data_IF_032268882169
#
_entry.id   IF_032268882169
#
_cell.length_a   1.000
_cell.length_b   1.000
_cell.length_c   1.000
_cell.angle_alpha   90.00
_cell.angle_beta   90.00
_cell.angle_gamma   90.00
#
_symmetry.space_group_name_H-M   'P 1'
#
loop_
_entity.id
_entity.type
_entity.pdbx_description
1 polymer ?
#
# COMPACT_ATOMS: atom_id res chain seq x y z
N UNK A 1 38.14 17.59 3.74
CA UNK A 1 37.40 18.10 2.89
C UNK A 1 36.40 17.74 3.07
N UNK A 2 35.43 18.58 2.75
CA UNK A 2 34.00 18.35 3.23
C UNK A 2 33.24 18.06 1.68
N UNK A 3 32.46 17.14 1.85
CA UNK A 3 31.61 17.06 0.52
C UNK A 3 30.47 17.52 0.93
N UNK A 4 30.06 18.93 -0.21
CA UNK A 4 29.19 19.41 -0.15
C UNK A 4 28.00 18.50 -1.07
N UNK A 5 26.60 18.23 -0.04
CA UNK A 5 25.79 17.96 -0.79
C UNK A 5 25.36 18.86 -1.50
N UNK A 6 25.14 18.33 -3.23
CA UNK A 6 24.50 19.06 -4.10
C UNK A 6 22.73 18.63 -3.84
N UNK A 7 21.83 19.73 -3.35
CA UNK A 7 20.60 19.61 -3.27
C UNK A 7 20.52 19.54 -4.98
N UNK A 8 19.64 18.66 -5.22
CA UNK A 8 18.67 17.93 -6.05
C UNK A 8 17.72 19.36 -6.78
N UNK A 9 18.15 19.29 -7.85
CA UNK A 9 17.02 20.45 -8.52
C UNK A 9 15.71 19.81 -8.33
N UNK A 10 14.86 21.31 -7.96
CA UNK A 10 13.45 21.26 -7.61
C UNK A 10 13.17 20.91 -9.36
N UNK A 11 11.78 19.73 -9.46
CA UNK A 11 11.50 19.68 -10.28
C UNK A 11 10.85 20.64 -11.13
N UNK A 12 11.10 20.87 -12.22
CA UNK A 12 10.35 22.10 -13.06
C UNK A 12 9.10 22.22 -13.22
N UNK A 13 8.45 23.26 -13.21
CA UNK A 13 6.88 23.00 -13.05
C UNK A 13 6.36 22.66 -14.73
N UNK A 14 6.73 22.63 -15.28
CA UNK A 14 6.45 22.65 -16.86
C UNK A 14 6.71 21.17 -17.13
N UNK A 15 7.85 20.48 -16.89
CA UNK A 15 7.98 19.02 -16.60
C UNK A 15 7.35 18.37 -15.63
N UNK A 16 6.72 18.78 -14.33
CA UNK A 16 5.57 18.41 -13.64
C UNK A 16 3.89 18.52 -14.69
N UNK A 17 3.86 19.68 -15.58
CA UNK A 17 2.76 19.48 -16.01
C UNK A 17 2.77 18.58 -16.65
N UNK A 18 4.00 18.28 -17.96
CA UNK A 18 3.94 17.03 -18.32
C UNK A 18 3.73 15.55 -17.69
N UNK A 19 3.85 15.96 -16.24
CA UNK A 19 3.84 14.53 -15.51
C UNK A 19 2.37 14.17 -14.96
N UNK A 20 1.22 14.70 -14.97
CA UNK A 20 -0.05 15.19 -14.78
C UNK A 20 -0.74 14.64 -15.83
N UNK A 21 -2.19 13.76 -15.65
CA UNK A 21 -3.37 13.88 -16.79
C UNK A 21 -4.66 14.45 -16.64
N UNK A 22 -5.10 15.10 -17.66
CA UNK A 22 -5.97 15.88 -17.07
C UNK A 22 -6.82 14.57 -17.73
N UNK A 23 -8.71 14.45 -17.13
CA UNK A 23 -9.63 13.25 -17.15
C UNK A 23 -9.92 13.37 -18.63
N UNK A 24 -9.90 14.14 -19.82
CA UNK A 24 -10.27 13.95 -20.88
C UNK A 24 -8.82 13.19 -21.71
N UNK A 25 -7.50 13.07 -21.35
CA UNK A 25 -7.17 12.41 -21.89
C UNK A 25 -6.65 10.84 -20.72
N UNK A 26 -7.18 10.61 -19.68
CA UNK A 26 -7.50 9.54 -19.59
C UNK A 26 -8.47 9.00 -20.11
N UNK A 27 -9.84 9.75 -20.20
CA UNK A 27 -10.66 8.62 -20.66
C UNK A 27 -10.50 8.56 -22.42
N UNK A 28 -9.16 9.46 -22.89
CA UNK A 28 -9.29 9.32 -24.34
C UNK A 28 -7.84 7.74 -24.77
N UNK A 29 -7.14 7.75 -23.45
CA UNK A 29 -6.09 6.42 -23.10
C UNK A 29 -6.33 4.96 -23.39
N UNK A 30 -8.00 4.58 -23.77
CA UNK A 30 -8.85 3.58 -23.19
C UNK A 30 -8.51 2.36 -23.00
N UNK A 31 -8.75 2.92 -21.27
CA UNK A 31 -7.79 2.41 -20.22
C UNK A 31 -9.20 1.55 -20.12
N UNK A 32 -9.12 -0.42 -20.01
CA UNK A 32 -10.25 -1.12 -19.94
C UNK A 32 -10.59 -1.29 -18.68
N UNK A 33 -12.15 -0.61 -19.12
CA UNK A 33 -13.10 -0.76 -18.34
C UNK A 33 -13.90 -2.12 -17.22
N UNK A 34 -13.50 -1.68 -16.09
CA UNK A 34 -13.98 -3.17 -14.87
C UNK A 34 -14.98 -3.88 -15.10
N UNK A 35 -15.32 -4.69 -15.37
CA UNK A 35 -16.78 -5.72 -15.21
C UNK A 35 -17.33 -4.93 -13.90
N UNK A 36 -17.16 -4.96 -12.74
CA UNK A 36 -17.27 -5.05 -11.76
C UNK A 36 -16.67 -3.99 -10.56
N UNK A 37 -16.73 -2.74 -10.60
CA UNK A 37 -15.77 -1.92 -10.06
C UNK A 37 -15.94 -1.89 -7.97
N UNK A 38 -17.49 -1.78 -8.21
CA UNK A 38 -17.84 -2.28 -7.04
C UNK A 38 -17.33 -3.12 -6.05
N UNK A 39 -17.03 -3.99 -6.59
CA UNK A 39 -16.35 -5.85 -6.31
C UNK A 39 -15.07 -5.54 -5.58
N UNK A 40 -14.33 -4.82 -7.25
CA UNK A 40 -12.67 -4.84 -6.91
C UNK A 40 -12.63 -3.64 -5.56
N UNK A 41 -13.30 -2.45 -5.44
CA UNK A 41 -13.49 -1.61 -4.43
C UNK A 41 -13.74 -2.09 -2.68
N UNK A 42 -14.87 -3.45 -2.59
CA UNK A 42 -15.33 -3.48 -1.76
C UNK A 42 -13.92 -4.78 -1.48
N UNK A 43 -13.32 -5.60 -2.11
CA UNK A 43 -12.06 -6.35 -1.88
C UNK A 43 -11.10 -5.52 -1.70
N UNK A 44 -10.44 -4.90 -2.12
CA UNK A 44 -9.25 -3.55 -1.85
C UNK A 44 -9.74 -2.95 -0.31
N UNK A 45 -11.43 -2.53 0.28
CA UNK A 45 -11.52 -1.82 1.51
C UNK A 45 -11.26 -2.77 2.38
N UNK A 46 -11.91 -3.96 2.21
CA UNK A 46 -11.88 -5.26 2.76
C UNK A 46 -10.51 -5.70 3.22
N UNK A 47 -9.44 -5.92 2.22
CA UNK A 47 -7.66 -5.97 2.81
C UNK A 47 -7.01 -5.01 3.45
N UNK A 48 -7.50 -3.91 3.01
CA UNK A 48 -6.34 -2.66 3.32
C UNK A 48 -6.79 -1.74 4.25
N UNK A 49 -8.41 -2.33 4.70
CA UNK A 49 -8.66 -1.21 5.62
C UNK A 49 -8.33 0.35 5.61
N UNK A 50 -8.10 0.87 4.01
CA UNK A 50 -7.39 2.24 3.89
C UNK A 50 -7.70 3.13 4.38
N UNK A 51 -7.57 3.97 5.44
CA UNK A 51 -7.55 5.31 6.23
C UNK A 51 -6.87 6.57 5.04
N UNK A 52 -7.76 7.90 4.97
CA UNK A 52 -7.14 8.83 4.20
C UNK A 52 -5.30 8.99 4.26
N UNK A 53 -4.96 9.75 2.78
CA UNK A 53 -3.88 9.41 2.11
C UNK A 53 -2.90 7.93 1.78
N UNK A 54 -3.93 7.10 2.24
CA UNK A 54 -3.47 5.80 1.74
C UNK A 54 -3.94 5.32 0.02
N UNK A 55 -2.57 5.23 -0.47
CA UNK A 55 -2.85 4.39 -2.04
C UNK A 55 -2.93 3.12 -1.89
N UNK A 56 -3.62 2.81 -2.43
CA UNK A 56 -3.69 0.62 -2.83
C UNK A 56 -3.46 0.68 -4.44
N UNK A 57 -2.43 -0.31 -4.44
CA UNK A 57 -2.10 -0.50 -6.24
C UNK A 57 -2.50 -1.97 -6.15
N UNK A 58 -3.44 -2.32 -7.12
CA UNK A 58 -4.14 -3.58 -6.97
C UNK A 58 -3.46 -4.64 -8.29
N UNK A 59 -3.32 -5.73 -8.40
CA UNK A 59 -3.15 -6.44 -10.05
C UNK A 59 -4.39 -7.26 -9.89
N UNK A 60 -5.13 -6.93 -10.87
CA UNK A 60 -6.45 -8.16 -11.46
C UNK A 60 -5.36 -8.98 -12.66
N UNK A 61 -6.21 -10.19 -12.14
CA UNK A 61 -5.66 -11.69 -13.07
C UNK A 61 -7.24 -11.57 -14.14
N UNK A 62 -6.47 -13.00 -14.99
CA UNK A 62 -7.53 -12.54 -16.45
C UNK A 62 -9.08 -13.11 -15.95
N UNK A 63 -9.47 -13.10 -14.46
CA UNK A 63 -10.72 -13.30 -14.42
C UNK A 63 -11.32 -11.92 -13.48
N UNK A 64 -10.60 -11.24 -13.74
CA UNK A 64 -10.74 -9.49 -13.20
C UNK A 64 -10.99 -9.53 -11.92
N UNK A 65 -10.20 -10.43 -10.84
CA UNK A 65 -10.14 -10.60 -9.48
C UNK A 65 -9.19 -9.96 -8.97
N UNK A 66 -9.03 -10.26 -8.15
CA UNK A 66 -7.79 -9.51 -7.72
C UNK A 66 -6.66 -10.33 -6.89
N UNK A 67 -5.62 -10.31 -7.64
CA UNK A 67 -4.49 -11.62 -7.77
C UNK A 67 -3.26 -10.65 -6.55
N UNK A 68 -3.11 -9.38 -6.59
CA UNK A 68 -2.17 -9.21 -5.83
C UNK A 68 -2.55 -7.68 -5.07
N UNK A 69 -2.18 -7.26 -4.11
CA UNK A 69 -2.50 -5.46 -3.88
C UNK A 69 -1.47 -4.97 -2.25
N UNK A 70 -1.08 -4.22 -2.46
CA UNK A 70 -0.15 -3.35 -1.67
C UNK A 70 -0.73 -2.26 -1.51
N UNK A 71 -0.76 -1.92 -0.04
CA UNK A 71 -1.43 -0.40 -0.05
C UNK A 71 -0.34 0.83 0.91
N UNK A 72 0.21 1.91 0.53
CA UNK A 72 1.03 2.18 1.19
C UNK A 72 0.44 4.07 1.14
N UNK A 73 1.18 4.47 2.34
CA UNK A 73 0.43 5.59 2.88
C UNK A 73 1.41 6.97 1.86
N UNK A 74 1.00 7.84 1.10
CA UNK A 74 1.34 8.88 0.38
C UNK A 74 0.96 10.47 1.05
N UNK A 75 1.87 10.98 1.24
CA UNK A 75 1.89 12.20 1.64
C UNK A 75 3.22 12.95 0.95
N UNK A 76 2.62 14.07 -0.17
CA UNK A 76 3.38 14.88 -0.46
C UNK A 76 2.53 16.67 -0.58
N UNK A 77 3.68 17.93 -0.38
CA UNK A 77 2.82 18.95 -0.40
C UNK A 77 3.03 18.76 -2.10
N UNK A 78 3.24 18.17 -2.55
CA UNK A 78 3.62 19.05 -4.11
C UNK A 78 4.09 17.37 -4.89
N UNK A 79 2.25 17.40 -5.64
CA UNK A 79 2.16 16.23 -6.37
C UNK A 79 3.02 16.02 -7.95
N UNK A 80 3.57 14.95 -8.24
CA UNK A 80 4.99 14.95 -9.40
C UNK A 80 4.78 13.19 -9.33
N UNK A 81 4.12 13.11 -11.15
CA UNK A 81 3.70 11.26 -11.11
C UNK A 81 4.76 10.90 -11.40
N UNK A 82 5.93 11.65 -11.69
CA UNK A 82 7.38 10.63 -11.32
C UNK A 82 7.49 9.98 -9.93
N UNK A 83 7.29 11.18 -9.24
CA UNK A 83 7.39 10.47 -7.47
C UNK A 83 6.30 9.35 -7.54
N UNK A 84 5.32 9.36 -8.14
CA UNK A 84 3.93 8.73 -7.67
C UNK A 84 4.34 7.03 -8.47
N UNK A 85 4.68 7.51 -9.83
CA UNK A 85 5.41 5.97 -10.43
C UNK A 85 6.37 5.07 -9.96
N UNK A 86 7.43 5.54 -9.01
CA UNK A 86 8.63 4.89 -8.86
C UNK A 86 7.90 4.46 -7.24
N UNK A 87 6.83 4.73 -6.38
CA UNK A 87 6.39 4.60 -5.26
C UNK A 87 5.17 3.41 -5.80
N UNK A 88 4.60 3.65 -7.29
CA UNK A 88 3.91 2.31 -7.34
C UNK A 88 4.88 1.17 -8.03
N UNK A 89 5.78 1.22 -8.66
CA UNK A 89 7.08 0.78 -9.20
C UNK A 89 7.36 -0.63 -8.22
N UNK A 90 7.51 0.28 -6.70
CA UNK A 90 8.22 -0.10 -5.68
C UNK A 90 7.27 -1.55 -4.56
N UNK A 91 6.01 -1.04 -4.84
CA UNK A 91 4.66 -2.09 -4.59
C UNK A 91 4.78 -2.91 -5.68
N UNK A 92 4.45 -2.77 -6.59
CA UNK A 92 4.36 -4.02 -7.81
C UNK A 92 5.15 -5.43 -7.81
N UNK A 93 6.69 -4.33 -7.73
CA UNK A 93 7.67 -5.52 -7.61
C UNK A 93 8.08 -6.39 -6.42
N UNK A 94 7.07 -5.88 -5.61
CA UNK A 94 6.81 -7.01 -4.04
C UNK A 94 5.56 -7.90 -4.29
N UNK A 95 4.67 -7.42 -4.74
CA UNK A 95 3.60 -8.49 -4.93
C UNK A 95 3.53 -8.93 -6.24
N UNK A 96 4.05 -8.69 -7.06
CA UNK A 96 3.51 -9.22 -8.35
C UNK A 96 4.97 -9.56 -9.37
N UNK A 97 5.62 -11.09 -10.02
CA UNK A 97 6.51 -10.68 -10.83
C UNK A 97 6.15 -9.71 -12.49
N UNK A 98 6.64 -9.18 -12.92
CA UNK A 98 6.48 -8.35 -13.99
C UNK A 98 6.38 -9.04 -15.22
N UNK A 99 5.61 -8.59 -16.41
CA UNK A 99 4.77 -9.07 -17.32
C UNK A 99 6.49 -8.80 -18.47
N UNK A 100 7.02 -7.65 -18.63
CA UNK A 100 7.77 -7.57 -19.60
C UNK A 100 8.01 -8.37 -20.73
N UNK A 101 8.50 -9.83 -20.59
CA UNK A 101 8.72 -10.76 -21.37
C UNK A 101 7.61 -11.51 -22.16
N UNK A 102 6.55 -11.07 -21.78
CA UNK A 102 5.09 -11.55 -22.54
C UNK A 102 4.68 -11.01 -23.84
N UNK A 103 4.41 -11.51 -24.42
CA UNK A 103 4.09 -10.82 -26.04
C UNK A 103 3.04 -9.88 -25.98
N UNK A 104 1.71 -10.26 -24.54
CA UNK A 104 0.66 -9.36 -24.47
C UNK A 104 0.50 -9.14 -22.79
N UNK A 105 0.53 -7.93 -21.96
CA UNK A 105 -0.10 -7.80 -20.95
C UNK A 105 -1.71 -8.52 -20.77
N UNK A 106 -1.21 -10.03 -19.95
CA UNK A 106 -2.61 -10.61 -19.44
C UNK A 106 -3.39 -10.20 -17.89
N UNK A 107 -2.38 -9.16 -17.54
CA UNK A 107 -3.20 -8.54 -15.78
C UNK A 107 -3.53 -7.33 -16.18
N UNK A 108 -4.11 -6.63 -14.83
CA UNK A 108 -4.52 -5.28 -15.42
C UNK A 108 -4.17 -5.07 -13.78
N UNK A 109 -3.32 -3.39 -13.85
CA UNK A 109 -3.26 -2.62 -12.60
C UNK A 109 -4.23 -2.08 -12.28
N UNK A 110 -4.84 -1.67 -11.25
CA UNK A 110 -5.75 -0.58 -10.60
C UNK A 110 -4.91 -0.32 -9.68
N UNK A 111 -5.55 1.20 -9.40
CA UNK A 111 -5.19 2.19 -8.30
C UNK A 111 -6.77 2.85 -7.67
N UNK A 112 -6.66 2.41 -6.36
CA UNK A 112 -7.55 3.39 -4.98
C UNK A 112 -6.80 3.90 -4.29
N UNK A 113 -7.15 5.22 -4.34
CA UNK A 113 -6.56 6.30 -3.99
C UNK A 113 -7.90 7.28 -2.63
N UNK A 114 -7.28 6.35 -1.52
CA UNK A 114 -8.46 7.14 -0.50
C UNK A 114 -7.70 8.38 -0.12
N UNK A 115 -8.67 9.36 -0.09
CA UNK A 115 -8.33 10.45 0.05
C UNK A 115 -9.55 11.84 1.12
N UNK A 116 -9.06 12.80 1.64
CA UNK A 116 -10.80 13.96 2.20
C UNK A 116 -10.60 14.64 1.16
N UNK A 117 -11.98 15.06 1.48
CA UNK A 117 -12.84 15.95 0.19
C UNK A 117 -13.43 15.48 -0.64
N UNK A 118 -13.99 15.86 -1.92
CA UNK A 118 -14.72 16.02 -2.16
C UNK A 118 -14.19 15.17 -3.64
N UNK A 119 -15.42 14.15 -4.44
CA UNK A 119 -15.33 13.32 -5.62
C UNK A 119 -14.50 13.54 -6.75
N UNK A 120 -14.28 15.23 -6.94
CA UNK A 120 -13.99 16.01 -8.20
C UNK A 120 -12.59 15.63 -8.37
N UNK A 121 -12.16 15.76 -9.44
CA UNK A 121 -10.78 15.56 -9.89
C UNK A 121 -9.96 16.61 -9.48
N UNK A 122 -8.48 16.09 -9.45
CA UNK A 122 -7.65 17.49 -8.68
C UNK A 122 -6.48 17.09 -9.44
N UNK A 123 -5.24 17.98 -9.64
CA UNK A 123 -3.85 17.56 -9.85
C UNK A 123 -3.43 16.76 -8.93
N UNK A 124 -3.73 16.68 -8.43
CA UNK A 124 -3.05 15.06 -7.24
C UNK A 124 -3.26 13.56 -8.22
N UNK A 125 -4.61 13.90 -8.32
CA UNK A 125 -5.35 12.49 -9.20
C UNK A 125 -5.09 12.30 -10.58
N UNK A 126 -4.48 13.60 -11.06
CA UNK A 126 -3.74 13.97 -12.49
C UNK A 126 -2.29 13.27 -12.59
N UNK A 127 -1.48 14.00 -11.06
CA UNK A 127 -0.10 12.98 -10.97
C UNK A 127 -0.33 11.22 -10.41
N UNK A 128 -1.05 10.87 -10.30
CA UNK A 128 -1.55 9.60 -10.05
C UNK A 128 -1.89 8.53 -11.21
N UNK A 129 -3.00 9.00 -11.82
CA UNK A 129 -3.30 9.04 -13.44
C UNK A 129 -1.48 8.50 -14.17
N UNK A 130 -1.45 9.50 -14.54
CA UNK A 130 -0.14 9.35 -15.00
C UNK A 130 1.28 8.56 -14.08
N UNK A 131 1.40 8.60 -13.29
CA UNK A 131 1.91 7.91 -12.42
C UNK A 131 1.49 6.33 -12.91
N UNK A 132 0.41 5.47 -12.56
CA UNK A 132 -0.05 4.74 -12.85
C UNK A 132 0.12 4.25 -14.36
N UNK A 133 -0.21 4.80 -15.15
CA UNK A 133 0.21 4.65 -16.49
C UNK A 133 1.39 4.36 -16.90
N UNK A 134 2.09 5.31 -16.49
CA UNK A 134 3.73 4.98 -16.79
C UNK A 134 4.35 3.46 -15.77
N UNK A 135 3.81 3.36 -14.56
CA UNK A 135 4.14 2.22 -13.79
C UNK A 135 3.71 1.23 -14.52
N UNK A 136 2.58 1.03 -14.95
CA UNK A 136 2.23 -0.19 -15.41
C UNK A 136 2.84 -0.27 -16.81
N UNK A 137 3.44 0.44 -18.02
CA UNK A 137 4.13 0.45 -18.91
C UNK A 137 5.33 -0.38 -18.82
N UNK A 138 5.99 0.55 -17.70
CA UNK A 138 7.52 -0.16 -17.19
C UNK A 138 7.23 -1.53 -16.08
N UNK A 139 6.39 -1.92 -15.56
CA UNK A 139 6.19 -3.18 -15.07
C UNK A 139 5.34 -4.36 -15.67
N UNK A 140 4.95 -4.09 -17.16
CA UNK A 140 4.67 -4.87 -18.43
C UNK A 140 3.41 -5.11 -17.99
N UNK A 141 2.06 -4.39 -17.23
CA UNK A 141 0.66 -4.81 -17.04
C UNK A 141 0.04 -3.56 -18.00
N UNK A 142 -1.74 -4.11 -18.17
CA UNK A 142 -2.53 -3.43 -18.65
C UNK A 142 -2.51 -2.32 -17.75
N UNK A 143 -2.72 -0.92 -18.04
CA UNK A 143 -3.22 -0.14 -17.03
C UNK A 143 -4.84 -0.16 -17.19
N UNK A 144 -4.95 0.34 -15.85
CA UNK A 144 -6.42 -0.27 -15.13
C UNK A 144 -7.42 1.14 -14.86
N UNK A 145 -8.48 0.73 -14.22
CA UNK A 145 -8.76 2.38 -13.66
C UNK A 145 -8.60 3.17 -12.70
N UNK A 146 -8.38 4.36 -12.30
CA UNK A 146 -8.13 4.99 -10.62
C UNK A 146 -9.08 4.95 -10.31
N UNK A 147 -9.49 4.88 -8.85
CA UNK A 147 -10.62 4.90 -8.13
C UNK A 147 -9.97 5.89 -6.95
N UNK A 148 -11.26 6.60 -7.15
CA UNK A 148 -11.00 7.36 -5.21
C UNK A 148 -12.24 7.09 -4.38
N UNK A 149 -11.16 7.05 -3.15
CA UNK A 149 -12.12 6.80 -2.45
C UNK A 149 -12.49 7.83 -1.17
N UNK A 150 -13.18 8.78 -1.01
CA UNK A 150 -13.92 9.85 -0.16
C UNK A 150 -14.67 9.39 0.96
N UNK A 151 -15.39 10.23 2.22
CA UNK A 151 -16.57 9.89 3.12
C UNK A 151 -17.98 9.99 1.98
N UNK A 152 -17.79 10.53 1.13
CA UNK A 152 -18.87 10.24 0.43
C UNK A 152 -19.28 9.41 -0.64
N UNK A 153 -18.23 8.28 -0.31
CA UNK A 153 -18.02 7.01 -1.27
C UNK A 153 -16.80 6.80 -2.81
N UNK A 154 -17.20 5.92 -3.31
CA UNK A 154 -15.98 5.80 -4.36
C UNK A 154 -16.31 6.46 -5.66
N UNK A 155 -15.45 6.70 -6.60
CA UNK A 155 -15.64 6.87 -8.03
C UNK A 155 -14.42 6.39 -8.97
N UNK A 156 -14.80 5.79 -10.26
CA UNK A 156 -13.53 5.77 -10.92
C UNK A 156 -13.43 6.74 -12.08
N UNK A 157 -12.24 7.59 -11.82
CA UNK A 157 -12.36 8.57 -12.54
C UNK A 157 -12.43 8.46 -14.04
N UNK A 158 -12.76 9.17 -14.87
CA UNK A 158 -12.69 9.31 -16.10
C UNK A 158 -14.10 8.19 -16.80
N UNK A 159 -15.05 7.84 -15.50
CA UNK A 159 -16.24 6.89 -15.95
C UNK A 159 -17.09 7.41 -14.92
N UNK A 160 -18.28 7.25 -15.71
CA UNK A 160 -19.65 7.66 -14.78
C UNK A 160 -20.23 6.71 -13.71
N UNK A 161 -19.16 5.85 -13.39
CA UNK A 161 -19.23 4.94 -12.62
C UNK A 161 -18.92 5.46 -11.16
N UNK A 162 -19.87 5.27 -9.94
CA UNK A 162 -19.07 4.85 -8.44
C UNK A 162 -20.42 4.70 -7.72
N UNK A 163 -20.43 4.94 -6.29
CA UNK A 163 -20.96 4.55 -5.16
C UNK A 163 -20.85 4.92 -3.69
N UNK A 164 -21.95 5.17 -2.87
CA UNK A 164 -21.61 5.70 -2.03
C UNK A 164 -21.43 4.85 -0.35
N UNK A 165 -21.14 3.59 -1.17
CA UNK A 165 -20.18 1.93 -0.08
C UNK A 165 -18.93 1.56 -1.08
N UNK A 166 -18.18 1.39 -0.65
CA UNK A 166 -17.34 2.21 0.91
C UNK A 166 -17.49 3.08 0.80
N UNK A 167 -17.04 3.89 1.90
CA UNK A 167 -16.37 5.28 1.95
C UNK A 167 -15.29 5.29 2.82
N UNK A 168 -14.47 6.03 2.70
CA UNK A 168 -13.21 6.62 3.73
C UNK A 168 -13.90 6.89 4.77
N UNK A 169 -13.40 6.40 5.94
CA UNK A 169 -13.60 6.63 7.42
C UNK A 169 -14.77 5.27 8.08
N UNK A 170 -15.00 4.61 7.45
CA UNK A 170 -15.45 3.63 7.77
C UNK A 170 -14.65 2.77 8.70
N UNK A 171 -13.76 3.35 9.86
CA UNK A 171 -13.42 2.49 10.81
C UNK A 171 -14.90 1.36 11.01
N UNK A 172 -14.63 0.50 11.07
CA UNK A 172 -15.20 -0.55 11.82
C UNK A 172 -15.28 0.40 13.34
N UNK A 173 -16.52 0.75 13.86
CA UNK A 173 -16.43 0.73 15.28
C UNK A 173 -16.51 -0.67 15.94
N UNK A 174 -15.11 -0.61 16.11
CA UNK A 174 -14.48 -1.52 17.01
C UNK A 174 -15.09 -0.74 18.28
N UNK A 175 -16.06 -0.92 18.91
CA UNK A 175 -16.66 -0.43 20.23
C UNK A 175 -15.44 -0.36 20.84
N UNK A 176 -14.82 0.76 21.37
CA UNK A 176 -14.13 1.51 22.13
C UNK A 176 -14.57 1.28 23.64
N UNK A 177 -14.70 0.41 24.55
CA UNK A 177 -14.91 -0.11 25.86
C UNK A 177 -14.85 1.10 26.44
N UNK A 178 -16.15 1.58 26.76
CA UNK A 178 -16.06 3.34 27.20
C UNK A 178 -15.54 2.63 28.59
N UNK A 179 -14.42 3.00 29.45
CA UNK A 179 -14.09 2.97 30.58
C UNK A 179 -14.87 3.27 31.62
N UNK A 180 -15.63 3.98 31.69
CA UNK A 180 -17.03 3.92 32.73
C UNK A 180 -18.14 3.49 32.90
N UNK A 181 -18.07 2.15 32.13
CA UNK A 181 -19.05 1.10 32.58
C UNK A 181 -18.80 0.28 33.10
N UNK A 182 -18.37 0.08 34.40
CA UNK A 182 -18.32 -0.89 35.31
C UNK A 182 -19.78 -0.79 36.16
N UNK A 183 -20.39 -2.36 35.88
CA UNK A 183 -20.78 -2.90 36.77
C UNK A 183 -20.58 -3.43 37.99
N UNK A 184 -20.66 -2.96 39.00
CA UNK A 184 -20.64 -3.22 40.28
C UNK A 184 -20.59 -5.11 40.47
N UNK A 185 -19.51 -6.34 40.51
CA UNK A 185 -20.03 -7.56 40.82
C UNK A 185 -18.88 -7.59 42.07
N UNK A 186 -19.52 -7.63 43.47
CA UNK A 186 -18.87 -8.12 44.61
C UNK A 186 -17.94 -8.64 44.99
N UNK A 187 -16.38 -8.87 45.61
CA UNK A 187 -16.24 -9.85 46.56
C UNK A 187 -16.13 -11.52 46.32
N UNK A 188 -14.69 -11.80 45.41
CA UNK A 188 -14.36 -12.93 45.94
C UNK A 188 -12.74 -13.19 45.98
N UNK A 189 -12.43 -13.29 47.33
CA UNK A 189 -10.88 -13.18 47.69
C UNK A 189 -10.25 -14.51 46.57
N UNK A 190 -8.94 -14.10 46.60
CA UNK A 190 -7.87 -14.89 46.19
C UNK A 190 -6.08 -14.38 47.05
N UNK A 191 -6.07 -14.94 47.82
CA UNK A 191 -4.60 -14.26 48.45
C UNK A 191 -3.53 -14.59 47.35
N UNK A 192 -2.07 -13.59 48.06
CA UNK A 192 -1.02 -13.56 46.85
C UNK A 192 -0.07 -14.32 47.97
N UNK A 193 0.74 -15.19 46.54
CA UNK A 193 1.74 -16.00 47.17
C UNK A 193 2.90 -15.16 46.31
N UNK A 194 3.83 -14.67 47.27
CA UNK A 194 4.77 -13.95 47.15
C UNK A 194 6.04 -15.19 46.97
N UNK A 195 6.65 -15.37 45.92
CA UNK A 195 8.31 -16.33 45.90
C UNK A 195 9.10 -15.01 45.66
N UNK A 196 10.23 -15.31 46.37
CA UNK A 196 11.34 -13.91 46.03
C UNK A 196 12.10 -14.37 45.17
N UNK A 197 13.09 -13.48 44.53
CA UNK A 197 14.10 -13.66 43.44
C UNK A 197 15.21 -13.45 43.99
N UNK A 198 16.22 -14.40 43.71
CA UNK A 198 17.41 -15.27 44.52
C UNK A 198 19.10 -14.50 43.50
N UNK A 199 19.46 -14.02 43.87
CA UNK A 199 20.94 -13.19 43.21
C UNK A 199 21.98 -14.40 42.52
N UNK A 200 22.52 -14.19 41.72
CA UNK A 200 23.54 -14.32 41.01
C UNK A 200 24.76 -14.59 41.39
N UNK A 201 25.38 -15.62 41.55
CA UNK A 201 26.84 -16.03 42.29
C UNK A 201 27.94 -17.42 41.66
N UNK A 202 29.41 -17.22 41.42
CA UNK A 202 30.45 -17.84 40.72
C UNK A 202 30.62 -18.48 39.74
N UNK A 203 31.51 -18.74 39.29
CA UNK A 203 32.46 -20.15 38.53
C UNK A 203 33.10 -20.50 39.38
N UNK A 204 33.27 -21.84 38.60
CA UNK A 204 34.50 -22.30 38.96
C UNK A 204 34.95 -23.37 37.58
N UNK A 205 36.25 -23.59 37.49
CA UNK A 205 37.02 -24.08 36.07
C UNK A 205 37.15 -25.59 36.37
N UNK A 206 37.37 -26.47 35.70
CA UNK A 206 38.45 -27.23 35.30
C UNK A 206 38.10 -28.42 34.11
N UNK A 207 39.25 -28.25 33.38
CA UNK A 207 39.78 -29.76 32.48
C UNK A 207 39.38 -29.53 30.92
N UNK A 208 40.61 -29.18 30.53
CA UNK A 208 40.59 -29.66 29.22
C UNK A 208 41.05 -30.56 28.55
N UNK A 209 41.77 -30.85 27.85
CA UNK A 209 40.95 -31.90 26.46
C UNK A 209 42.49 -32.59 25.78
N UNK A 210 42.74 -33.70 25.01
CA UNK A 210 41.66 -33.22 23.52
C UNK A 210 41.92 -34.31 22.69
N UNK A 211 40.84 -34.93 21.86
CA UNK A 211 41.21 -35.96 20.76
C UNK A 211 40.45 -35.55 19.27
N UNK A 212 41.56 -35.62 18.59
CA UNK A 212 42.12 -35.07 17.08
C UNK A 212 41.21 -36.31 16.48
N UNK A 213 40.23 -36.07 15.24
CA UNK A 213 39.88 -36.73 14.38
C UNK A 213 40.16 -35.63 13.11
N UNK A 214 40.88 -34.94 12.00
CA UNK A 214 41.09 -35.64 10.78
C UNK A 214 40.22 -34.72 9.61
N UNK A 215 40.65 -34.44 8.60
CA UNK A 215 40.73 -33.99 7.31
C UNK A 215 40.45 -35.31 6.88
N UNK A 216 39.82 -35.35 5.23
CA UNK A 216 40.60 -36.25 4.23
C UNK A 216 39.06 -35.61 3.50
N UNK A 217 39.82 -34.37 2.64
CA UNK A 217 39.24 -34.49 1.08
C UNK A 217 40.09 -34.54 0.15
N UNK A 218 39.53 -35.34 -0.41
CA UNK A 218 39.92 -35.82 -2.35
C UNK A 218 39.92 -35.46 -3.20
N UNK A 219 40.13 -35.10 -4.25
CA UNK A 219 40.14 -34.64 -5.57
C UNK A 219 41.01 -33.56 -6.02
#
# INVERSE_FOLDING_TARGET
>A
MSAGFRSAPASDPVSRLARTLEPSEWATAGIPLLRSPRTVVTSLWELHRPTPSTAVVAVLGTDERVAASASFTQRTDRPDGWAFRNSLLDRLRRVTPHDLRRRSPTRTAVLLFCRDGSSGWTDVDGAWMWGLRDACTLHGLRCGAYITLTGGGWQVLGEERGGRRPYAGATSNGTQPDPRTAPGALAGQAVPLTVPVRPKGPRSSDGAPPGAYRQAAAG
#
